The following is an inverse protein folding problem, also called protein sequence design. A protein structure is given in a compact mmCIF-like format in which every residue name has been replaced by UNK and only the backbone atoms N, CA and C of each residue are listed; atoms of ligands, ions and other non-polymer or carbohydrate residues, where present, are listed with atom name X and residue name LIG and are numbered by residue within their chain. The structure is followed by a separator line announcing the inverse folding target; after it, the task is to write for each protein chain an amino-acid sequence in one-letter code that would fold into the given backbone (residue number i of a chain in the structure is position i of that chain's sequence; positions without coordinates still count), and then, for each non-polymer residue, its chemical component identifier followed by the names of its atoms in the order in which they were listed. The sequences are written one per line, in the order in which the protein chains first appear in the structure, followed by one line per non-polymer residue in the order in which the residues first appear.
data_IF_684409905385
#
_entry.id   IF_684409905385
#
_cell.length_a   1.000
_cell.length_b   1.000
_cell.length_c   1.000
_cell.angle_alpha   90.00
_cell.angle_beta   90.00
_cell.angle_gamma   90.00
#
_symmetry.space_group_name_H-M   'P 1'
#
loop_
_entity.id
_entity.type
_entity.pdbx_description
1 polymer ?
#
# COMPACT_ATOMS: atom_id res chain seq x y z
N UNK A 1 -18.32 14.75 26.93
CA UNK A 1 -17.88 13.74 26.39
C UNK A 1 -17.05 13.59 24.72
N UNK A 2 -15.93 13.47 25.61
CA UNK A 2 -14.64 13.81 24.62
C UNK A 2 -14.53 13.37 23.41
N UNK A 3 -14.10 13.92 22.28
CA UNK A 3 -14.23 13.97 20.99
C UNK A 3 -13.21 12.35 20.50
N UNK A 4 -13.59 12.05 19.28
CA UNK A 4 -12.57 11.08 19.12
C UNK A 4 -12.17 11.71 18.19
N UNK A 5 -10.61 11.75 18.44
CA UNK A 5 -9.72 12.10 17.71
C UNK A 5 -8.82 11.18 16.70
N UNK A 6 -9.73 11.14 15.61
CA UNK A 6 -9.50 10.06 14.72
C UNK A 6 -7.96 10.46 13.99
N UNK A 7 -7.01 9.28 14.58
CA UNK A 7 -5.69 9.60 14.40
C UNK A 7 -5.43 9.40 12.89
N UNK A 8 -5.24 10.11 12.50
CA UNK A 8 -5.09 10.16 10.95
C UNK A 8 -3.74 9.89 10.58
N UNK A 9 -3.80 8.10 10.30
CA UNK A 9 -2.36 7.63 10.33
C UNK A 9 -1.93 8.33 8.75
N UNK A 10 -1.13 9.03 9.24
CA UNK A 10 -0.18 9.74 8.26
C UNK A 10 0.91 8.65 8.01
N UNK A 11 1.45 8.30 6.62
CA UNK A 11 1.69 7.71 5.69
C UNK A 11 3.26 7.56 6.29
N UNK A 12 4.09 7.43 7.20
CA UNK A 12 5.32 7.71 7.48
C UNK A 12 5.80 6.48 5.57
N UNK A 13 6.25 6.96 5.14
CA UNK A 13 6.00 6.75 3.33
C UNK A 13 7.34 6.89 2.96
N UNK A 14 7.58 6.72 3.67
CA UNK A 14 9.73 7.15 3.28
C UNK A 14 10.85 5.84 3.06
N UNK A 15 10.66 4.97 3.51
CA UNK A 15 11.82 3.58 3.11
C UNK A 15 10.86 2.64 2.36
N UNK A 16 10.07 2.39 1.80
CA UNK A 16 9.79 1.36 0.44
C UNK A 16 9.73 1.44 -1.13
N UNK A 17 8.81 2.87 -1.15
CA UNK A 17 8.46 3.47 -2.18
C UNK A 17 9.70 4.08 -3.24
N UNK A 18 10.76 4.46 -2.52
CA UNK A 18 12.17 4.50 -2.63
C UNK A 18 13.23 3.57 -3.03
N UNK A 19 12.90 2.64 -2.52
CA UNK A 19 13.50 1.39 -2.97
C UNK A 19 13.21 0.38 -4.42
N UNK A 20 12.17 0.68 -4.45
CA UNK A 20 11.22 0.08 -5.74
C UNK A 20 11.07 0.84 -6.77
N UNK A 21 11.23 2.50 -6.26
CA UNK A 21 11.67 3.30 -7.75
C UNK A 21 13.08 3.47 -8.90
N UNK A 22 14.61 2.96 -7.97
CA UNK A 22 15.70 2.98 -8.65
C UNK A 22 15.93 1.90 -10.05
N UNK A 23 14.52 1.18 -10.10
CA UNK A 23 15.04 0.09 -10.74
C UNK A 23 14.21 -0.23 -12.14
N UNK A 24 12.91 0.72 -12.19
CA UNK A 24 11.91 1.00 -13.32
C UNK A 24 11.72 2.02 -13.53
N UNK A 25 11.53 2.41 -14.87
CA UNK A 25 11.53 4.18 -14.93
C UNK A 25 9.87 4.51 -15.20
N UNK A 26 9.21 4.27 -14.10
CA UNK A 26 8.00 4.19 -13.58
C UNK A 26 7.81 4.02 -12.28
N UNK A 27 7.23 4.72 -11.54
CA UNK A 27 6.90 4.11 -9.72
C UNK A 27 5.55 3.30 -10.02
N UNK A 28 5.81 2.30 -9.08
CA UNK A 28 4.45 1.29 -9.29
C UNK A 28 2.53 1.34 -9.14
N UNK A 29 2.01 1.88 -10.28
CA UNK A 29 0.43 2.09 -9.69
C UNK A 29 -0.07 1.61 -8.37
N UNK A 30 0.07 -0.08 -7.98
CA UNK A 30 -0.35 -0.36 -6.85
C UNK A 30 0.98 -0.48 -6.19
N UNK A 31 0.36 -0.21 -4.67
CA UNK A 31 1.13 -0.49 -3.56
C UNK A 31 1.20 -1.28 -2.68
N UNK A 32 1.90 -1.92 -1.75
CA UNK A 32 1.41 -2.93 -0.75
C UNK A 32 1.16 -2.09 0.49
N UNK A 33 0.63 -1.88 1.54
CA UNK A 33 0.43 -0.86 2.60
C UNK A 33 0.25 -2.23 3.79
N UNK A 34 1.03 -1.95 5.00
CA UNK A 34 0.64 -2.50 5.93
C UNK A 34 -0.86 -2.13 6.81
N UNK A 35 -1.79 -2.76 7.13
CA UNK A 35 -2.68 -2.66 7.41
C UNK A 35 -3.73 -2.53 9.12
N UNK A 36 -2.73 -3.60 9.66
CA UNK A 36 -3.10 -4.84 10.80
C UNK A 36 -2.19 -5.56 11.12
N UNK A 37 -2.11 -6.78 11.79
CA UNK A 37 -1.21 -7.53 11.82
C UNK A 37 -2.01 -8.52 11.21
N UNK A 38 -0.50 -9.25 10.45
CA UNK A 38 -0.70 -10.00 9.34
C UNK A 38 -2.46 -9.25 7.97
N UNK A 39 -2.46 -8.25 7.75
CA UNK A 39 -3.14 -7.50 7.06
C UNK A 39 -2.52 -6.20 5.94
N UNK A 40 -2.68 -6.84 4.53
CA UNK A 40 -1.99 -5.70 3.53
C UNK A 40 -2.99 -5.33 2.76
N UNK A 41 -3.04 -4.01 2.59
CA UNK A 41 -3.77 -3.51 1.65
C UNK A 41 -2.97 -3.62 0.15
N UNK A 42 -3.90 -3.37 -0.79
CA UNK A 42 -3.12 -3.26 -2.38
C UNK A 42 -3.79 -1.97 -2.55
N UNK A 43 -3.08 -0.91 -2.63
CA UNK A 43 -3.73 0.39 -2.80
C UNK A 43 -3.34 0.89 -4.21
N UNK A 44 -4.16 1.70 -5.14
CA UNK A 44 -3.87 2.92 -6.13
C UNK A 44 -3.02 3.91 -5.93
N UNK A 45 -2.15 4.23 -6.26
CA UNK A 45 -1.33 5.18 -6.14
C UNK A 45 -1.93 6.60 -6.68
N UNK A 46 -3.07 6.41 -7.70
CA UNK A 46 -3.21 7.44 -8.56
C UNK A 46 -4.14 8.33 -7.61
N UNK A 47 -5.33 6.62 -7.47
CA UNK A 47 -6.49 7.24 -6.70
C UNK A 47 -6.81 7.38 -4.87
N UNK A 48 -5.63 6.48 -4.77
CA UNK A 48 -5.78 6.10 -2.84
C UNK A 48 -6.82 5.28 -2.86
N UNK A 49 -7.09 4.55 -3.99
CA UNK A 49 -8.53 3.18 -3.79
C UNK A 49 -7.89 2.14 -3.53
N UNK A 50 -8.51 1.21 -2.06
CA UNK A 50 -8.17 0.15 -2.35
C UNK A 50 -8.64 -1.10 -3.21
N UNK A 51 -7.98 -1.75 -3.80
CA UNK A 51 -8.03 -2.80 -4.71
C UNK A 51 -8.70 -4.10 -4.22
N UNK A 52 -7.81 -4.53 -2.94
CA UNK A 52 -8.14 -5.67 -2.12
C UNK A 52 -7.23 -5.58 -0.85
N UNK A 53 -7.76 -7.00 -0.48
CA UNK A 53 -6.49 -7.24 0.68
C UNK A 53 -5.84 -8.69 0.80
N UNK A 54 -4.62 -8.99 1.29
CA UNK A 54 -4.45 -10.24 1.96
C UNK A 54 -3.81 -10.36 3.53
N UNK A 55 -3.83 -11.56 3.94
CA UNK A 55 -2.80 -11.66 5.12
C UNK A 55 -1.53 -11.90 5.09
N UNK A 56 -0.91 -12.31 3.64
CA UNK A 56 0.43 -12.33 3.52
C UNK A 56 0.92 -11.43 2.60
N UNK A 57 2.24 -10.63 2.99
CA UNK A 57 2.93 -10.02 2.09
C UNK A 57 3.28 -9.92 0.77
N UNK A 58 3.39 -11.41 0.57
CA UNK A 58 3.64 -12.21 -0.56
C UNK A 58 2.47 -12.28 -1.99
N UNK A 59 1.32 -12.54 -1.48
CA UNK A 59 0.46 -12.82 -2.05
C UNK A 59 -0.20 -11.10 -2.37
N UNK A 60 0.31 -10.09 -0.94
CA UNK A 60 -0.21 -8.52 -1.58
C UNK A 60 0.71 -8.41 -2.64
N UNK A 61 1.72 -8.57 -3.08
CA UNK A 61 2.44 -8.08 -4.21
C UNK A 61 2.37 -8.97 -5.08
N UNK A 62 2.29 -10.25 -5.43
CA UNK A 62 1.36 -11.19 -6.37
C UNK A 62 0.66 -10.18 -6.88
N UNK A 63 -0.79 -9.95 -6.32
CA UNK A 63 -2.03 -9.21 -6.60
C UNK A 63 -1.54 -7.60 -7.34
N UNK A 64 -0.71 -6.99 -6.58
CA UNK A 64 -0.23 -5.86 -6.88
C UNK A 64 0.47 -6.17 -8.48
N UNK A 65 1.19 -6.98 -8.72
CA UNK A 65 1.61 -7.04 -9.76
C UNK A 65 0.81 -7.80 -10.97
N UNK A 66 -0.42 -8.67 -10.79
CA UNK A 66 -1.26 -8.97 -11.88
C UNK A 66 -2.30 -7.83 -11.76
N UNK A 67 -2.02 -6.47 -11.20
CA UNK A 67 -3.00 -5.38 -11.22
C UNK A 67 -2.45 -4.36 -12.59
N UNK A 68 -1.01 -4.56 -12.49
CA UNK A 68 -0.38 -3.73 -13.08
C UNK A 68 -0.58 -4.01 -14.81
N UNK A 69 -0.91 -4.84 -14.96
CA UNK A 69 -1.27 -5.28 -16.27
C UNK A 69 -2.37 -5.08 -17.45
#
# INVERSE_FOLDING_TARGET
MHENTEFRREPKGVSYIEYAAQSFNRPPRFVVIPAGIGFFHITEQATGRVRGFRREHTEACALARHLEN
#
